data_IF_889425929482
#
_entry.id   IF_889425929482
#
_cell.length_a   1.000
_cell.length_b   1.000
_cell.length_c   1.000
_cell.angle_alpha   90.00
_cell.angle_beta   90.00
_cell.angle_gamma   90.00
#
_symmetry.space_group_name_H-M   'P 1'
#
loop_
_entity.id
_entity.type
_entity.pdbx_description
1 polymer ?
#
# COMPACT_ATOMS: atom_id res chain seq x y z
N UNK A 1 -6.28 18.43 8.03
CA UNK A 1 -5.65 17.54 7.91
C UNK A 1 -4.99 17.92 6.48
N UNK A 2 -3.40 17.35 6.60
CA UNK A 2 -2.72 17.60 5.88
C UNK A 2 -2.12 16.14 4.99
N UNK A 3 -2.07 16.40 3.55
CA UNK A 3 -1.43 15.52 2.58
C UNK A 3 -0.33 15.44 2.45
N UNK A 4 0.49 14.28 2.45
CA UNK A 4 2.10 14.42 2.64
C UNK A 4 2.54 13.53 1.13
N UNK A 5 2.46 14.19 0.02
CA UNK A 5 2.91 13.14 -1.15
C UNK A 5 4.18 13.53 -1.89
N UNK A 6 5.30 13.40 -1.14
CA UNK A 6 6.70 13.88 -0.94
C UNK A 6 7.22 13.02 -2.07
N UNK A 7 8.73 12.87 -1.69
CA UNK A 7 9.45 11.28 -2.24
C UNK A 7 9.35 10.58 -1.00
N UNK A 8 9.36 9.19 -1.26
CA UNK A 8 9.46 8.24 0.10
C UNK A 8 10.56 8.64 0.93
N UNK A 9 11.22 9.16 0.86
CA UNK A 9 12.65 9.63 1.58
C UNK A 9 12.55 10.61 2.68
N UNK A 10 11.40 11.24 1.71
CA UNK A 10 10.96 12.57 2.81
C UNK A 10 9.50 12.70 3.70
N UNK A 11 8.97 11.34 3.20
CA UNK A 11 7.64 11.09 4.27
C UNK A 11 7.91 10.99 5.53
N UNK A 12 9.08 10.64 6.19
CA UNK A 12 9.10 10.05 7.57
C UNK A 12 9.45 11.77 8.04
N UNK A 13 10.26 12.52 7.46
CA UNK A 13 10.84 13.96 7.86
C UNK A 13 9.90 14.38 7.54
N UNK A 14 8.99 15.20 6.36
CA UNK A 14 7.74 15.66 6.55
C UNK A 14 6.53 14.96 7.58
N UNK A 15 6.09 13.90 7.43
CA UNK A 15 4.94 13.25 8.41
C UNK A 15 5.63 13.75 9.96
N UNK A 16 6.39 13.57 10.15
CA UNK A 16 6.81 14.21 11.52
C UNK A 16 6.95 15.61 11.85
N UNK A 17 6.93 16.64 10.88
CA UNK A 17 6.57 17.87 11.26
C UNK A 17 5.07 18.41 11.40
N UNK A 18 4.44 17.68 10.08
CA UNK A 18 3.52 17.82 10.22
C UNK A 18 2.32 17.25 11.83
N UNK A 19 2.56 15.94 11.96
CA UNK A 19 2.23 14.98 13.63
C UNK A 19 2.56 16.12 14.75
N UNK A 20 4.10 16.39 14.64
CA UNK A 20 4.21 17.17 15.65
C UNK A 20 4.10 18.74 16.15
N UNK A 21 3.06 19.11 14.66
CA UNK A 21 2.46 20.28 15.03
C UNK A 21 0.63 20.07 14.83
N UNK A 22 0.01 19.18 15.46
CA UNK A 22 -0.67 18.32 15.72
C UNK A 22 -1.91 18.66 14.21
N UNK A 23 -1.37 18.42 13.35
CA UNK A 23 -1.91 17.89 12.19
C UNK A 23 -2.68 16.84 12.17
N UNK A 24 -3.90 16.36 11.56
CA UNK A 24 -3.87 15.18 10.84
C UNK A 24 -3.17 14.67 9.94
N UNK A 25 -2.32 13.81 9.71
CA UNK A 25 -1.27 13.57 8.63
C UNK A 25 -1.92 12.14 7.48
N UNK A 26 -2.45 12.50 6.32
CA UNK A 26 -2.28 11.13 5.31
C UNK A 26 -1.31 11.36 4.69
N UNK A 27 -0.56 9.91 4.36
CA UNK A 27 0.73 10.20 3.72
C UNK A 27 0.85 9.21 2.69
N UNK A 28 1.46 9.63 1.79
CA UNK A 28 1.53 8.48 0.42
C UNK A 28 2.57 7.14 0.96
N UNK A 29 2.15 6.28 0.50
CA UNK A 29 2.78 5.06 0.33
C UNK A 29 3.89 4.76 -0.48
N UNK A 30 5.55 4.42 0.29
CA UNK A 30 5.50 3.98 1.73
C UNK A 30 5.37 4.92 2.68
N UNK A 31 4.77 5.10 3.49
CA UNK A 31 4.84 5.78 5.01
C UNK A 31 6.20 6.46 5.51
N UNK A 32 7.10 5.64 5.28
CA UNK A 32 8.67 5.61 4.82
C UNK A 32 9.36 4.83 4.39
N UNK A 33 10.82 4.71 4.51
CA UNK A 33 11.83 3.65 3.74
C UNK A 33 12.06 2.51 4.53
N UNK A 34 11.52 2.44 6.04
CA UNK A 34 11.70 1.38 7.09
C UNK A 34 11.18 1.23 7.73
N UNK A 35 10.92 0.24 8.81
CA UNK A 35 9.95 -0.28 9.83
C UNK A 35 10.44 0.81 10.78
N UNK A 36 11.85 1.57 11.50
CA UNK A 36 12.16 2.27 12.20
C UNK A 36 11.16 3.23 12.37
N UNK A 37 11.49 3.90 10.70
CA UNK A 37 10.35 5.54 10.90
C UNK A 37 9.15 5.60 10.64
N UNK A 38 8.34 4.69 10.50
CA UNK A 38 7.06 3.86 10.61
C UNK A 38 7.02 4.06 11.87
N UNK A 39 7.44 3.47 12.84
CA UNK A 39 7.30 3.07 14.54
C UNK A 39 7.11 4.30 14.65
N UNK A 40 8.32 5.24 14.85
CA UNK A 40 8.39 6.37 14.77
C UNK A 40 7.23 7.54 14.72
N UNK A 41 6.71 7.62 13.43
CA UNK A 41 5.78 8.02 12.71
C UNK A 41 4.38 7.84 13.36
N UNK A 42 3.86 6.50 14.04
CA UNK A 42 2.76 5.75 14.24
C UNK A 42 3.29 6.61 15.75
N UNK A 43 3.91 6.42 16.54
CA UNK A 43 4.73 6.83 17.88
C UNK A 43 4.69 8.32 18.62
N UNK A 44 4.91 9.40 17.04
CA UNK A 44 4.16 10.40 17.02
C UNK A 44 3.07 11.11 17.08
N UNK A 45 2.26 10.49 15.89
CA UNK A 45 0.76 10.31 15.88
C UNK A 45 0.10 10.12 17.34
N UNK A 46 0.13 9.06 17.90
CA UNK A 46 0.02 8.53 18.86
C UNK A 46 -0.02 9.53 20.65
N UNK A 47 1.49 9.84 20.10
CA UNK A 47 1.86 10.81 21.58
C UNK A 47 1.05 12.20 21.04
N UNK A 48 0.88 12.84 20.07
CA UNK A 48 0.23 14.36 20.02
C UNK A 48 -1.68 13.98 19.54
N UNK A 49 -1.93 12.90 19.99
CA UNK A 49 -3.33 12.63 19.32
C UNK A 49 -4.12 12.89 18.02
N UNK A 50 -3.34 12.74 17.17
CA UNK A 50 -3.50 12.78 15.33
C UNK A 50 -3.76 12.04 14.87
N UNK A 51 -4.65 11.64 14.26
CA UNK A 51 -4.76 10.59 13.04
C UNK A 51 -3.67 10.76 12.31
N UNK A 52 -3.61 9.45 11.53
CA UNK A 52 -1.99 9.08 10.46
C UNK A 52 -3.00 7.66 9.89
N UNK A 53 -2.95 8.27 8.73
CA UNK A 53 -3.17 7.12 7.78
C UNK A 53 -2.45 7.07 6.22
N UNK A 54 -1.60 6.05 6.02
CA UNK A 54 -1.17 5.54 4.97
C UNK A 54 -2.31 5.75 3.31
N UNK A 55 -1.64 6.24 2.24
CA UNK A 55 -2.55 6.66 1.28
C UNK A 55 -2.02 5.95 -0.30
N UNK A 56 -3.18 5.64 -1.17
CA UNK A 56 -1.94 4.54 -2.30
C UNK A 56 -1.85 5.03 -3.54
N UNK A 57 -0.78 5.67 -3.72
CA UNK A 57 -0.24 6.56 -4.80
C UNK A 57 1.25 5.84 -5.55
N UNK A 58 0.80 4.80 -6.98
CA UNK A 58 1.59 4.71 -7.92
C UNK A 58 2.63 5.72 -8.45
N UNK A 59 3.71 5.38 -8.03
CA UNK A 59 5.54 6.53 -8.24
C UNK A 59 6.62 5.62 -9.12
N UNK A 60 7.29 6.25 -10.14
CA UNK A 60 8.70 5.66 -10.41
C UNK A 60 9.66 6.29 -10.78
N UNK A 61 10.33 6.60 -11.31
CA UNK A 61 11.68 5.13 -11.47
C UNK A 61 12.96 5.58 -11.07
N UNK A 62 13.03 5.58 -9.45
CA UNK A 62 14.57 6.08 -8.98
C UNK A 62 15.16 5.19 -7.94
N UNK A 63 16.10 4.90 -7.53
CA UNK A 63 16.57 4.08 -6.26
C UNK A 63 16.48 4.63 -4.91
N UNK A 64 17.09 5.78 -5.55
CA UNK A 64 17.79 6.66 -3.87
C UNK A 64 16.30 7.08 -3.44
N UNK A 65 15.33 7.22 -4.46
CA UNK A 65 14.19 7.44 -3.97
C UNK A 65 12.55 6.70 -3.05
N UNK A 66 13.72 5.03 -3.06
CA UNK A 66 12.70 4.30 -2.76
C UNK A 66 11.64 3.38 -3.71
N UNK A 67 11.89 3.70 -5.23
CA UNK A 67 11.16 3.19 -6.19
C UNK A 67 11.89 1.81 -6.15
N UNK A 68 11.06 1.02 -7.14
CA UNK A 68 11.51 -0.10 -6.93
C UNK A 68 10.11 -1.37 -7.13
N UNK A 69 10.02 -2.18 -7.98
CA UNK A 69 8.83 -3.21 -8.29
C UNK A 69 8.23 -3.48 -6.86
N UNK A 70 9.09 -3.84 -5.78
CA UNK A 70 8.51 -3.78 -4.56
C UNK A 70 7.65 -3.32 -3.78
N UNK A 71 8.29 -1.73 -3.93
CA UNK A 71 7.88 -0.60 -2.82
C UNK A 71 7.19 -0.06 -4.18
N UNK A 72 6.80 -0.28 -5.21
CA UNK A 72 5.71 0.57 -6.07
C UNK A 72 4.75 -0.27 -6.24
N UNK A 73 4.68 -1.04 -6.54
CA UNK A 73 3.62 -2.29 -7.18
C UNK A 73 3.42 -3.61 -5.66
N UNK A 74 4.58 -4.26 -5.53
CA UNK A 74 4.40 -5.06 -5.00
C UNK A 74 3.73 -4.81 -3.22
N UNK A 75 3.98 -3.79 -3.00
CA UNK A 75 3.23 -3.62 -1.46
C UNK A 75 1.60 -4.00 -1.77
N UNK A 76 1.24 -3.26 -3.25
CA UNK A 76 -0.49 -3.80 -3.19
C UNK A 76 -0.61 -4.96 -3.02
N UNK A 77 0.21 -5.98 -4.00
CA UNK A 77 -0.11 -7.07 -3.73
C UNK A 77 0.18 -8.28 -2.25
N UNK A 78 0.94 -7.57 -1.71
CA UNK A 78 1.71 -7.92 -0.49
C UNK A 78 0.49 -8.07 0.60
N UNK A 79 -0.27 -6.34 0.75
CA UNK A 79 -1.09 -5.90 1.57
C UNK A 79 -2.52 -6.78 1.23
N UNK A 80 -3.04 -7.10 -0.01
CA UNK A 80 -4.33 -7.71 -0.61
C UNK A 80 -3.96 -9.35 0.24
N UNK A 81 -2.69 -9.94 -0.04
CA UNK A 81 -2.45 -11.17 0.80
C UNK A 81 -2.78 -11.00 1.87
N UNK A 82 -2.44 -9.79 2.64
CA UNK A 82 -2.50 -9.94 4.30
C UNK A 82 -3.79 -10.03 4.93
N UNK A 83 -4.91 -8.98 3.64
CA UNK A 83 -6.19 -9.00 3.91
C UNK A 83 -6.95 -10.18 3.48
N UNK A 84 -6.43 -10.95 2.20
CA UNK A 84 -7.41 -12.42 2.26
C UNK A 84 -6.67 -13.67 3.57
N UNK A 85 -5.14 -13.22 3.91
CA UNK A 85 -5.23 -14.18 5.33
C UNK A 85 -5.65 -13.31 6.48
N UNK A 86 -6.59 -12.15 6.79
CA UNK A 86 -6.88 -11.91 7.82
C UNK A 86 -5.76 -11.29 8.56
N UNK A 87 -4.29 -10.72 8.33
CA UNK A 87 -3.73 -10.19 8.75
C UNK A 87 -2.64 -11.48 9.81
N UNK A 88 -2.81 -12.82 8.90
CA UNK A 88 -1.88 -13.92 9.70
C UNK A 88 -0.14 -13.57 9.10
N UNK A 89 0.25 -13.83 10.07
CA UNK A 89 1.99 -13.69 9.84
C UNK A 89 2.26 -14.83 8.95
N UNK A 90 3.13 -14.62 8.04
CA UNK A 90 3.14 -16.00 7.16
C UNK A 90 4.63 -16.50 7.59
N UNK A 91 4.37 -17.77 7.85
CA UNK A 91 5.20 -19.09 8.04
C UNK A 91 6.98 -19.29 7.70
N UNK A 92 6.74 -18.60 6.40
CA UNK A 92 7.96 -18.21 5.58
C UNK A 92 7.56 -17.40 4.68
N UNK A 93 9.10 -16.92 3.61
CA UNK A 93 9.08 -15.94 2.62
C UNK A 93 9.80 -16.39 1.75
N UNK A 94 9.88 -16.26 0.62
CA UNK A 94 10.93 -16.51 -0.70
C UNK A 94 10.63 -15.16 -1.83
N UNK A 95 11.86 -15.09 -1.95
CA UNK A 95 12.12 -13.53 -2.76
C UNK A 95 12.62 -14.12 -4.08
N UNK A 96 12.69 -13.99 -5.61
CA UNK A 96 13.70 -13.75 -6.53
C UNK A 96 13.66 -13.04 -7.83
N UNK A 97 14.19 -12.21 -8.22
CA UNK A 97 13.89 -11.13 -9.34
C UNK A 97 15.00 -10.77 -9.81
N UNK A 98 14.54 -9.66 -10.87
CA UNK A 98 15.81 -9.17 -12.03
C UNK A 98 15.82 -7.73 -11.23
N UNK A 99 17.17 -7.24 -11.23
CA UNK A 99 17.26 -6.24 -11.18
C UNK A 99 17.62 -5.31 -12.66
N UNK A 100 17.26 -3.87 -12.23
CA UNK A 100 17.77 -2.51 -13.00
C UNK A 100 19.26 -2.48 -13.16
N UNK A 101 20.26 -2.34 -14.03
CA UNK A 101 21.48 -1.19 -14.18
C UNK A 101 21.59 -0.15 -12.96
N UNK A 102 20.60 0.37 -12.71
CA UNK A 102 20.54 0.93 -11.76
C UNK A 102 20.44 0.60 -10.20
N UNK A 103 20.13 -0.75 -10.30
CA UNK A 103 20.32 -1.61 -8.78
C UNK A 103 18.59 -1.52 -8.56
N UNK A 104 17.97 -0.75 -9.23
CA UNK A 104 16.33 -1.15 -8.76
C UNK A 104 15.96 -2.33 -9.09
N UNK A 105 15.68 -2.63 -8.16
CA UNK A 105 14.60 -4.22 -8.13
C UNK A 105 13.53 -3.60 -9.69
N UNK A 106 13.23 -4.33 -11.13
CA UNK A 106 12.52 -4.33 -11.98
C UNK A 106 11.44 -5.10 -11.77
N UNK A 107 11.50 -6.52 -11.85
CA UNK A 107 10.24 -7.51 -12.04
C UNK A 107 10.58 -8.62 -10.40
N UNK A 108 9.71 -8.51 -9.71
CA UNK A 108 10.20 -10.00 -8.77
C UNK A 108 8.89 -11.10 -8.44
N UNK A 109 9.19 -11.68 -8.09
CA UNK A 109 8.46 -12.64 -7.39
C UNK A 109 8.42 -12.80 -5.86
N UNK A 110 7.04 -13.31 -5.35
CA UNK A 110 7.34 -13.76 -3.87
C UNK A 110 6.18 -14.61 -3.60
N UNK A 111 6.77 -15.72 -2.47
CA UNK A 111 6.21 -16.89 -2.73
C UNK A 111 5.99 -16.87 -0.95
N UNK A 112 4.70 -17.03 -0.42
CA UNK A 112 4.62 -16.45 1.02
C UNK A 112 3.66 -18.04 1.40
N UNK A 113 4.45 -18.59 2.80
CA UNK A 113 3.59 -19.96 3.23
C UNK A 113 2.57 -19.63 4.63
N UNK A 114 1.68 -19.71 4.74
CA UNK A 114 1.04 -19.63 5.61
C UNK A 114 0.39 -20.82 6.34
N UNK A 115 -0.01 -20.84 7.58
CA UNK A 115 -0.51 -21.82 8.52
C UNK A 115 -1.94 -22.66 7.70
N UNK A 116 -1.52 -24.44 7.83
CA UNK A 116 -2.67 -25.18 7.48
C UNK A 116 -2.64 -24.96 5.52
N UNK A 117 -1.21 -25.54 5.35
CA UNK A 117 -0.47 -25.72 3.70
C UNK A 117 -1.09 -24.49 2.77
N UNK A 118 -1.58 -23.27 3.29
CA UNK A 118 -2.04 -22.25 2.25
C UNK A 118 -0.94 -21.42 1.67
N UNK A 119 -0.77 -21.12 0.48
CA UNK A 119 0.61 -19.92 -0.04
C UNK A 119 -0.28 -18.73 -0.80
N UNK A 120 0.51 -17.73 -0.92
CA UNK A 120 0.51 -16.57 -1.75
C UNK A 120 1.48 -17.07 -2.95
N UNK A 121 1.27 -16.04 -4.02
CA UNK A 121 2.23 -15.90 -5.10
C UNK A 121 2.20 -14.63 -5.30
N UNK A 122 3.04 -13.85 -5.50
CA UNK A 122 3.11 -12.40 -5.81
C UNK A 122 4.16 -12.55 -7.41
N UNK A 123 3.73 -11.84 -8.39
CA UNK A 123 4.36 -11.02 -8.97
C UNK A 123 4.18 -9.68 -9.29
N UNK A 124 5.06 -8.70 -9.53
CA UNK A 124 4.95 -7.23 -9.70
C UNK A 124 6.49 -6.89 -10.67
N UNK A 125 6.27 -6.01 -11.43
CA UNK A 125 7.37 -5.53 -12.04
C UNK A 125 6.66 -3.82 -12.74
N UNK A 126 7.66 -3.47 -13.18
CA UNK A 126 8.02 -1.77 -13.25
C UNK A 126 8.49 -2.07 -14.73
N UNK A 127 9.04 -3.16 -15.07
CA UNK A 127 9.80 -2.94 -16.87
C UNK A 127 8.20 -3.41 -17.52
N UNK A 128 7.09 -4.65 -16.90
CA UNK A 128 6.13 -5.42 -18.45
C UNK A 128 4.96 -5.05 -17.24
N UNK A 129 4.23 -4.81 -18.49
CA UNK A 129 2.74 -4.08 -17.89
C UNK A 129 1.94 -5.79 -17.79
N UNK A 130 2.16 -6.55 -16.61
CA UNK A 130 1.18 -7.68 -15.86
C UNK A 130 -0.06 -7.21 -16.12
N UNK A 131 -1.18 -8.73 -16.05
CA UNK A 131 -2.49 -8.40 -16.30
C UNK A 131 -3.31 -7.28 -14.91
N UNK A 132 -2.32 -7.45 -13.93
CA UNK A 132 -2.91 -6.49 -13.18
C UNK A 132 -3.76 -7.52 -11.93
N UNK A 133 -3.11 -7.97 -11.09
CA UNK A 133 -4.29 -9.71 -10.27
C UNK A 133 -2.68 -9.78 -9.16
N UNK A 134 -3.10 -10.67 -8.15
CA UNK A 134 -4.12 -10.49 -6.95
C UNK A 134 -4.87 -11.87 -7.16
N UNK A 135 -4.44 -12.78 -8.13
CA UNK A 135 -5.57 -14.35 -8.06
C UNK A 135 -5.50 -14.70 -6.86
N UNK A 136 -6.54 -14.67 -6.29
CA UNK A 136 -8.09 -15.32 -6.10
C UNK A 136 -8.77 -15.40 -7.41
N UNK A 137 -8.69 -13.98 -7.79
CA UNK A 137 -9.58 -13.13 -9.27
C UNK A 137 -8.62 -12.37 -9.61
N UNK A 138 -9.08 -11.22 -10.53
CA UNK A 138 -8.54 -9.92 -10.67
C UNK A 138 -8.33 -8.93 -9.83
N UNK A 139 -7.23 -7.92 -9.30
CA UNK A 139 -7.05 -7.11 -8.73
C UNK A 139 -6.02 -6.05 -8.94
N UNK A 140 -6.32 -4.81 -9.73
CA UNK A 140 -5.39 -3.69 -9.48
C UNK A 140 -6.67 -2.71 -9.37
N UNK A 141 -7.20 -2.31 -8.26
CA UNK A 141 -8.65 -1.22 -8.33
C UNK A 141 -9.86 -2.39 -9.03
N UNK A 142 -10.18 -3.38 -8.76
CA UNK A 142 -11.11 -3.95 -9.63
C UNK A 142 -12.22 -3.17 -10.09
N UNK A 143 -13.14 -3.25 -11.02
CA UNK A 143 -14.06 -3.09 -11.77
C UNK A 143 -14.93 -4.13 -12.11
N UNK A 144 -14.51 -5.72 -11.57
CA UNK A 144 -15.46 -6.78 -12.32
C UNK A 144 -14.46 -7.44 -10.70
N UNK A 145 -15.41 -8.65 -10.55
CA UNK A 145 -15.38 -9.56 -9.45
C UNK A 145 -16.28 -11.09 -10.17
N UNK A 146 -15.94 -11.76 -10.00
CA UNK A 146 -16.30 -13.26 -10.33
C UNK A 146 -16.51 -13.96 -9.55
N UNK A 147 -17.53 -14.69 -8.84
CA UNK A 147 -18.24 -15.32 -7.82
C UNK A 147 -18.74 -16.65 -8.16
N UNK A 148 -18.73 -17.74 -8.26
CA UNK A 148 -19.28 -18.58 -8.89
C UNK A 148 -20.01 -18.51 -10.18
N UNK A 149 -19.37 -18.35 -11.15
CA UNK A 149 -19.09 -18.09 -12.69
C UNK A 149 -20.14 -17.08 -12.99
N UNK A 150 -20.99 -16.48 -11.51
CA UNK A 150 -21.61 -14.82 -11.86
C UNK A 150 -20.54 -13.57 -11.84
N UNK A 151 -20.64 -13.02 -12.46
CA UNK A 151 -19.16 -11.65 -13.14
C UNK A 151 -20.67 -10.46 -12.29
N UNK A 152 -19.86 -9.80 -11.49
CA UNK A 152 -20.39 -8.27 -10.76
C UNK A 152 -19.69 -7.46 -11.39
N UNK A 153 -19.46 -5.99 -12.16
CA UNK A 153 -19.44 -5.31 -12.28
C UNK A 153 -19.43 -4.02 -10.91
N UNK A 154 -18.72 -3.14 -10.94
CA UNK A 154 -18.21 -2.08 -9.63
C UNK A 154 -17.25 -0.59 -11.01
N UNK A 155 -17.88 -0.27 -11.76
CA UNK A 155 -17.83 1.35 -12.70
C UNK A 155 -17.15 2.36 -11.74
N UNK A 156 -15.50 2.21 -12.03
CA UNK A 156 -15.55 3.42 -11.59
C UNK A 156 -16.14 5.03 -12.63
N UNK A 157 -16.08 5.93 -11.45
CA UNK A 157 -16.51 7.17 -12.46
C UNK A 157 -15.58 7.88 -13.81
N UNK A 158 -16.14 8.17 -14.34
CA UNK A 158 -15.03 8.91 -15.14
C UNK A 158 -14.58 9.94 -14.56
N UNK A 159 -13.33 10.02 -15.13
CA UNK A 159 -12.31 10.96 -14.71
C UNK A 159 -12.15 12.52 -15.07
N UNK A 160 -12.53 13.33 -14.35
CA UNK A 160 -12.77 14.94 -14.58
C UNK A 160 -11.44 15.59 -15.23
N UNK A 161 -10.36 14.86 -15.14
CA UNK A 161 -8.88 15.03 -15.38
C UNK A 161 -8.32 13.76 -16.24
N UNK A 162 -7.13 13.81 -17.11
CA UNK A 162 -6.26 13.07 -17.43
C UNK A 162 -5.71 12.05 -16.40
N UNK A 163 -5.85 11.04 -16.31
CA UNK A 163 -5.04 10.19 -15.34
C UNK A 163 -3.46 9.88 -15.72
N UNK A 164 -2.81 9.62 -14.54
CA UNK A 164 -1.52 9.38 -14.76
C UNK A 164 -1.00 8.00 -14.49
N UNK A 165 -1.95 7.07 -14.18
CA UNK A 165 -2.61 5.64 -14.23
C UNK A 165 -3.98 4.96 -14.37
N UNK A 166 -4.09 3.86 -14.75
CA UNK A 166 -5.31 3.20 -14.78
C UNK A 166 -5.32 3.44 -13.73
N UNK A 167 -7.52 3.45 -14.11
CA UNK A 167 -8.23 2.97 -12.38
C UNK A 167 -7.89 3.76 -11.43
N UNK A 168 -7.48 4.82 -11.56
CA UNK A 168 -6.64 6.10 -10.21
C UNK A 168 -8.21 6.99 -9.89
N UNK A 169 -9.13 7.05 -10.30
CA UNK A 169 -10.17 7.12 -10.15
C UNK A 169 -11.25 6.53 -8.65
N UNK A 170 -10.58 5.62 -8.57
CA UNK A 170 -10.81 4.37 -7.48
C UNK A 170 -9.96 4.91 -6.33
N UNK A 171 -8.85 5.84 -6.07
CA UNK A 171 -8.48 6.34 -5.10
C UNK A 171 -9.42 6.94 -4.00
N UNK A 172 -10.79 7.71 -5.09
CA UNK A 172 -11.71 8.17 -4.01
C UNK A 172 -12.84 7.21 -2.79
N UNK A 173 -11.87 6.35 -2.90
CA UNK A 173 -13.00 5.41 -1.81
C UNK A 173 -12.03 5.15 -0.73
N UNK A 174 -10.81 5.41 -0.88
CA UNK A 174 -9.79 5.39 0.34
C UNK A 174 -9.89 6.53 1.46
N UNK A 175 -10.15 7.86 0.01
CA UNK A 175 -10.09 9.49 0.54
C UNK A 175 -11.66 9.47 1.17
N UNK A 176 -12.78 9.01 0.91
CA UNK A 176 -13.94 8.40 1.82
C UNK A 176 -13.63 7.72 3.10
N UNK A 177 -13.22 6.64 3.03
CA UNK A 177 -12.74 6.00 4.37
C UNK A 177 -12.36 6.97 5.19
N UNK A 178 -11.15 7.26 5.14
CA UNK A 178 -10.13 8.22 5.92
C UNK A 178 -11.18 9.80 6.62
N UNK A 179 -11.96 10.10 5.96
CA UNK A 179 -13.28 11.25 5.99
C UNK A 179 -13.67 11.36 6.91
N UNK A 180 -14.65 9.31 6.64
CA UNK A 180 -15.74 8.96 7.62
C UNK A 180 -14.84 8.60 9.02
N UNK A 181 -13.96 8.18 9.10
CA UNK A 181 -13.19 8.04 10.31
C UNK A 181 -12.80 9.00 11.01
N UNK A 182 -12.25 10.30 10.40
CA UNK A 182 -12.27 11.01 10.64
C UNK A 182 -13.37 12.07 11.56
N UNK A 183 -15.07 11.78 10.73
CA UNK A 183 -15.95 12.57 11.42
C UNK A 183 -16.43 11.51 12.34
N UNK A 184 -15.98 10.28 12.54
CA UNK A 184 -16.22 9.50 13.75
C UNK A 184 -15.31 9.65 15.10
N UNK A 185 -13.96 10.52 15.22
CA UNK A 185 -13.43 10.73 15.76
C UNK A 185 -12.11 9.38 15.89
N UNK A 186 -12.44 8.76 15.12
CA UNK A 186 -11.50 7.69 15.50
C UNK A 186 -9.99 7.97 14.70
N UNK A 187 -9.37 7.17 15.27
CA UNK A 187 -7.49 7.43 14.29
C UNK A 187 -6.81 6.46 13.84
N UNK A 188 -7.67 5.13 13.22
CA UNK A 188 -6.96 4.42 12.41
C UNK A 188 -8.35 4.01 11.96
N UNK A 189 -8.15 3.06 10.78
CA UNK A 189 -9.20 2.46 9.58
C UNK A 189 -8.94 1.09 10.48
N UNK A 190 -10.40 0.64 10.80
CA UNK A 190 -10.76 -0.73 11.20
C UNK A 190 -10.48 -1.96 9.62
N UNK A 191 -10.25 -1.16 8.55
CA UNK A 191 -10.54 -1.94 7.16
C UNK A 191 -8.80 -2.35 6.83
N UNK A 192 -8.20 -1.27 7.81
CA UNK A 192 -6.43 -0.85 7.49
C UNK A 192 -5.76 -0.61 8.71
N UNK A 193 -5.51 -1.42 9.46
CA UNK A 193 -5.26 -0.76 11.02
C UNK A 193 -3.90 -0.65 11.01
N UNK A 194 -3.50 0.24 11.89
CA UNK A 194 -1.80 0.20 11.83
C UNK A 194 -0.94 -0.72 12.27
N UNK A 195 -1.41 -2.28 12.68
CA UNK A 195 -0.60 -2.89 13.13
C UNK A 195 0.02 -4.02 11.48
N UNK A 196 -0.96 -4.13 10.44
CA UNK A 196 -1.03 -4.89 9.22
C UNK A 196 0.23 -3.86 8.52
N UNK A 197 0.32 -2.10 8.27
CA UNK A 197 1.15 -1.55 7.90
C UNK A 197 2.65 -1.69 8.46
N UNK A 198 2.51 -1.89 9.93
CA UNK A 198 3.81 -2.20 10.57
C UNK A 198 4.38 -4.14 10.12
N UNK A 199 3.52 -5.09 9.67
CA UNK A 199 3.92 -6.15 9.89
C UNK A 199 4.18 -6.30 8.27
N UNK A 200 3.81 -5.35 6.65
CA UNK A 200 4.14 -5.23 5.75
C UNK A 200 5.82 -4.87 5.74
N UNK A 201 6.40 -4.49 6.97
CA UNK A 201 7.89 -3.68 7.00
C UNK A 201 9.02 -4.29 7.83
N UNK A 202 8.51 -5.21 8.81
CA UNK A 202 9.10 -6.35 9.55
C UNK A 202 9.41 -6.95 8.86
N UNK A 203 10.95 -7.06 7.77
CA UNK A 203 11.45 -8.00 7.66
C UNK A 203 12.12 -8.83 8.32
N UNK A 204 11.32 -10.38 8.87
CA UNK A 204 12.88 -11.12 9.56
C UNK A 204 13.86 -11.50 8.78
#
# INVERSE_FOLDING_TARGET
MVHVGVLHTEHWRVGLLFLKAGKNVLCEKPFAMNSRQVKDLVATAKNNNVFLMELHIPRSVEKELGSGALLDIGMYCLQFVLMVFNGERSESIQATGVLLDSGVDESVVVVMKFSRNRMAFCTFSIAVRLPNDAVLGPMHCPTTLVVNNKELEYPLPEPGLPLNFDNSTGLRFEAEEVRQRLLKGLKESPRMPLADSILLRDNG
#
